data_IF_617264412701
#
_entry.id   IF_617264412701
#
_cell.length_a   1.000
_cell.length_b   1.000
_cell.length_c   1.000
_cell.angle_alpha   90.00
_cell.angle_beta   90.00
_cell.angle_gamma   90.00
#
_symmetry.space_group_name_H-M   'P 1'
#
loop_
_entity.id
_entity.type
_entity.pdbx_description
1 polymer ?
#
# COMPACT_ATOMS: atom_id res chain seq x y z
N UNK A 1 15.91 7.55 -9.27
CA UNK A 1 17.06 7.77 -9.06
C UNK A 1 16.96 9.58 -8.42
N UNK A 2 16.45 10.25 -8.50
CA UNK A 2 15.75 11.46 -7.93
C UNK A 2 14.68 11.42 -6.91
N UNK A 3 13.63 10.30 -6.71
CA UNK A 3 13.34 10.18 -5.27
C UNK A 3 14.64 9.98 -4.37
N UNK A 4 15.55 9.08 -4.89
CA UNK A 4 16.55 8.29 -3.97
C UNK A 4 17.14 9.87 -3.19
N UNK A 5 17.95 10.67 -4.31
CA UNK A 5 18.42 11.82 -4.06
C UNK A 5 17.76 12.97 -3.34
N UNK A 6 16.54 13.29 -3.94
CA UNK A 6 15.95 13.83 -2.71
C UNK A 6 15.39 13.77 -1.48
N UNK A 7 15.46 12.67 -1.50
CA UNK A 7 15.27 11.61 0.12
C UNK A 7 16.48 11.69 0.97
N UNK A 8 17.83 12.10 0.38
CA UNK A 8 19.19 11.96 0.95
C UNK A 8 19.47 13.04 1.29
N UNK A 9 19.32 14.27 -0.05
CA UNK A 9 20.23 15.37 -0.31
C UNK A 9 19.29 16.67 0.15
N UNK A 10 17.84 16.74 0.43
CA UNK A 10 17.21 17.51 0.63
C UNK A 10 16.58 17.59 2.20
N UNK A 11 16.74 19.13 2.28
CA UNK A 11 16.65 19.24 3.99
C UNK A 11 15.09 19.80 3.76
N UNK A 12 14.10 19.83 5.60
CA UNK A 12 13.22 20.59 5.55
C UNK A 12 12.20 19.97 4.87
N UNK A 13 11.23 20.44 4.47
CA UNK A 13 9.88 20.25 3.46
C UNK A 13 9.86 19.46 2.71
N UNK A 14 10.87 18.97 1.60
CA UNK A 14 11.34 18.95 0.12
C UNK A 14 11.34 17.28 0.85
N UNK A 15 12.38 17.01 1.96
CA UNK A 15 12.73 15.65 2.20
C UNK A 15 11.03 14.85 2.71
N UNK A 16 10.38 15.34 2.74
CA UNK A 16 8.98 14.45 3.18
C UNK A 16 7.72 14.42 1.98
N UNK A 17 8.72 14.66 1.00
CA UNK A 17 7.69 14.51 -0.26
C UNK A 17 8.54 14.10 -1.36
N UNK A 18 9.26 12.88 -1.22
CA UNK A 18 10.52 13.00 -2.06
C UNK A 18 9.52 11.85 -3.86
N UNK A 19 8.51 11.02 -2.87
CA UNK A 19 7.42 10.69 -3.95
C UNK A 19 7.28 11.66 -5.53
N UNK A 20 6.46 12.89 -4.85
CA UNK A 20 6.00 13.74 -5.52
C UNK A 20 7.11 14.46 -5.90
N UNK A 21 8.00 14.44 -6.05
CA UNK A 21 9.70 15.46 -6.28
C UNK A 21 9.31 14.60 -7.71
N UNK A 22 9.30 13.40 -7.41
CA UNK A 22 10.17 12.16 -8.40
C UNK A 22 9.40 11.73 -9.32
N UNK A 23 7.71 12.16 -9.40
CA UNK A 23 6.49 12.36 -10.02
C UNK A 23 6.46 13.11 -11.06
N UNK A 24 6.62 14.62 -10.47
CA UNK A 24 7.04 15.79 -11.45
C UNK A 24 8.32 15.93 -12.30
N UNK A 25 9.05 15.24 -11.48
CA UNK A 25 10.24 15.22 -12.14
C UNK A 25 10.48 14.49 -13.43
N UNK A 26 9.77 13.04 -13.21
CA UNK A 26 9.65 12.29 -14.68
C UNK A 26 8.66 12.60 -15.04
N UNK A 27 7.27 13.46 -14.95
CA UNK A 27 6.65 13.81 -15.82
C UNK A 27 6.87 14.86 -16.80
N UNK A 28 8.03 15.77 -16.01
CA UNK A 28 8.63 16.90 -16.88
C UNK A 28 9.89 16.38 -17.39
N UNK A 29 10.38 15.17 -17.73
CA UNK A 29 11.20 14.55 -18.62
C UNK A 29 10.56 14.12 -19.45
N UNK A 30 9.35 13.45 -19.30
CA UNK A 30 8.17 13.17 -20.24
C UNK A 30 8.02 14.28 -21.21
N UNK A 31 7.61 15.37 -20.54
CA UNK A 31 7.14 15.98 -21.39
C UNK A 31 8.31 16.75 -22.61
N UNK A 32 9.69 17.14 -22.22
CA UNK A 32 10.67 17.20 -22.66
C UNK A 32 10.99 16.21 -24.01
N UNK A 33 11.07 14.73 -23.62
CA UNK A 33 11.16 13.53 -24.61
C UNK A 33 9.66 14.05 -25.68
N UNK A 34 8.91 14.36 -25.29
CA UNK A 34 7.19 14.39 -26.13
C UNK A 34 7.95 15.45 -27.16
N UNK A 35 8.38 17.13 -26.67
CA UNK A 35 8.79 17.36 -27.71
C UNK A 35 9.95 17.36 -28.50
N UNK A 36 11.26 16.00 -27.65
CA UNK A 36 11.54 15.96 -28.80
C UNK A 36 11.05 15.06 -29.77
N UNK A 37 9.80 14.52 -30.16
CA UNK A 37 9.08 13.92 -30.85
C UNK A 37 9.08 12.05 -30.32
N UNK A 38 9.54 11.97 -29.61
CA UNK A 38 9.10 10.32 -28.51
C UNK A 38 7.78 10.49 -27.76
N UNK A 39 6.95 10.39 -28.71
CA UNK A 39 5.25 10.29 -28.19
C UNK A 39 5.56 9.58 -26.48
N UNK A 40 5.31 10.74 -25.28
CA UNK A 40 5.34 9.48 -24.13
C UNK A 40 4.08 9.76 -23.54
N UNK A 41 3.05 10.89 -23.65
CA UNK A 41 2.52 11.77 -22.87
C UNK A 41 0.88 11.71 -24.41
N UNK A 42 -0.31 10.93 -23.41
CA UNK A 42 -1.00 10.55 -24.20
C UNK A 42 -2.42 11.64 -24.15
N UNK A 43 -1.97 12.71 -25.21
CA UNK A 43 -2.58 13.99 -24.80
C UNK A 43 -4.41 14.17 -25.19
N UNK A 44 -4.54 13.00 -25.63
CA UNK A 44 -6.04 12.76 -25.97
C UNK A 44 -7.08 12.89 -24.56
N UNK A 45 -6.38 12.26 -23.06
CA UNK A 45 -6.72 12.60 -21.83
C UNK A 45 -7.61 13.88 -21.94
N UNK A 46 -6.75 14.77 -22.23
CA UNK A 46 -7.04 16.35 -22.07
C UNK A 46 -7.93 16.82 -23.13
N UNK A 47 -8.77 15.99 -23.77
CA UNK A 47 -9.93 16.89 -24.54
C UNK A 47 -11.00 16.10 -24.28
N UNK A 48 -11.07 15.12 -22.80
CA UNK A 48 -12.46 15.17 -22.63
C UNK A 48 -12.51 15.19 -21.11
N UNK A 49 -11.99 16.72 -21.13
CA UNK A 49 -11.94 16.95 -19.34
C UNK A 49 -13.54 17.65 -19.32
N UNK A 50 -13.54 16.87 -18.00
CA UNK A 50 -14.97 16.49 -17.28
C UNK A 50 -14.62 17.54 -16.08
N UNK A 51 -15.50 18.59 -15.58
CA UNK A 51 -14.95 19.49 -14.76
C UNK A 51 -15.56 19.08 -13.41
N UNK A 52 -16.27 18.11 -13.10
CA UNK A 52 -17.03 17.40 -11.99
C UNK A 52 -16.93 15.82 -12.18
N UNK A 53 -16.46 15.26 -11.33
CA UNK A 53 -16.33 13.72 -11.09
C UNK A 53 -17.25 12.81 -11.97
N UNK A 54 -17.16 11.90 -12.28
CA UNK A 54 -18.29 10.67 -12.70
C UNK A 54 -18.38 9.83 -11.44
N UNK A 55 -19.44 9.72 -10.86
CA UNK A 55 -19.53 9.98 -9.40
C UNK A 55 -20.08 8.25 -9.69
N UNK A 56 -19.34 7.18 -10.04
CA UNK A 56 -19.52 5.57 -10.02
C UNK A 56 -20.83 4.99 -9.74
N UNK A 57 -20.78 5.27 -8.18
CA UNK A 57 -22.08 4.75 -7.39
C UNK A 57 -23.55 5.09 -7.93
N UNK A 58 -23.45 6.57 -8.64
CA UNK A 58 -24.40 6.45 -9.44
C UNK A 58 -25.55 6.00 -10.37
N UNK A 59 -24.25 5.06 -11.15
CA UNK A 59 -24.38 4.28 -12.10
C UNK A 59 -24.97 2.97 -11.72
N UNK A 60 -24.40 2.30 -10.41
CA UNK A 60 -24.51 1.18 -9.50
C UNK A 60 -25.87 0.71 -9.53
N UNK A 61 -26.28 -0.47 -10.14
CA UNK A 61 -27.67 -1.15 -10.10
C UNK A 61 -27.51 -2.67 -9.43
N UNK A 62 -28.23 -2.35 -8.83
CA UNK A 62 -28.38 -3.36 -7.63
C UNK A 62 -28.83 -4.99 -8.23
N UNK A 63 -28.92 -5.32 -9.67
CA UNK A 63 -29.36 -6.23 -10.44
C UNK A 63 -27.74 -6.39 -11.08
N UNK A 64 -27.01 -5.48 -10.65
CA UNK A 64 -25.35 -6.19 -11.04
C UNK A 64 -24.97 -6.90 -10.18
N UNK A 65 -25.14 -7.08 -8.94
CA UNK A 65 -24.82 -8.15 -7.93
C UNK A 65 -25.47 -9.44 -8.11
N UNK A 66 -24.61 -10.30 -8.35
CA UNK A 66 -24.68 -11.94 -8.46
C UNK A 66 -24.87 -12.76 -7.15
N UNK A 67 -25.18 -13.00 -6.83
CA UNK A 67 -25.71 -13.84 -5.39
C UNK A 67 -24.44 -15.68 -5.17
N UNK A 68 -24.33 -15.65 -6.54
CA UNK A 68 -24.06 -17.07 -7.55
C UNK A 68 -22.60 -17.04 -7.14
N UNK A 69 -22.06 -15.86 -6.87
CA UNK A 69 -20.49 -15.96 -6.95
C UNK A 69 -20.15 -14.92 -5.50
N UNK A 70 -20.75 -15.09 -4.52
CA UNK A 70 -20.46 -14.42 -3.70
C UNK A 70 -19.78 -15.68 -2.64
N UNK A 71 -19.80 -16.98 -2.85
CA UNK A 71 -18.58 -17.80 -2.17
C UNK A 71 -17.78 -18.03 -2.68
N UNK A 72 -17.21 -17.49 -4.45
CA UNK A 72 -16.00 -18.06 -4.71
C UNK A 72 -15.71 -16.50 -4.64
N UNK A 73 -16.22 -15.77 -4.39
CA UNK A 73 -15.47 -14.26 -4.14
C UNK A 73 -14.81 -13.89 -2.49
N UNK A 74 -15.60 -14.84 -1.47
CA UNK A 74 -15.25 -14.83 -0.27
C UNK A 74 -13.75 -15.74 -0.20
N UNK A 75 -13.54 -16.85 -0.98
CA UNK A 75 -13.32 -17.15 -0.48
C UNK A 75 -11.61 -17.10 -1.12
N UNK A 76 -12.11 -16.21 -2.43
CA UNK A 76 -10.90 -15.54 -3.07
C UNK A 76 -9.97 -14.19 -2.08
N UNK A 77 -11.01 -13.71 -1.52
CA UNK A 77 -10.46 -12.54 -0.28
C UNK A 77 -9.85 -12.84 0.64
N UNK A 78 -10.74 -13.81 1.27
CA UNK A 78 -10.58 -14.28 3.04
C UNK A 78 -8.97 -14.44 2.83
N UNK A 79 -7.79 -14.71 2.05
CA UNK A 79 -6.55 -15.05 2.63
C UNK A 79 -6.22 -13.31 2.97
N UNK A 80 -6.42 -12.75 1.95
CA UNK A 80 -6.32 -11.36 1.39
C UNK A 80 -6.70 -10.33 2.74
N UNK A 81 -7.45 -10.25 3.15
CA UNK A 81 -8.28 -9.95 4.16
C UNK A 81 -7.14 -10.22 6.17
N UNK A 82 -6.64 -11.96 5.65
CA UNK A 82 -5.79 -11.75 6.46
C UNK A 82 -4.50 -11.31 6.65
N UNK A 83 -4.12 -10.86 5.40
CA UNK A 83 -2.76 -10.03 5.13
C UNK A 83 -2.74 -8.63 5.58
N UNK A 84 -4.04 -8.05 5.88
CA UNK A 84 -4.52 -6.86 5.88
C UNK A 84 -4.79 -6.38 7.72
N UNK A 85 -4.83 -7.73 7.81
CA UNK A 85 -5.37 -7.72 9.17
C UNK A 85 -3.83 -8.00 9.84
N UNK A 86 -2.68 -8.59 9.58
CA UNK A 86 -1.32 -8.72 9.98
C UNK A 86 -0.35 -7.26 9.53
N UNK A 87 -1.09 -7.08 8.46
CA UNK A 87 -0.07 -5.80 8.37
C UNK A 87 -0.59 -4.58 9.17
N UNK A 88 -1.74 -4.09 9.81
CA UNK A 88 -2.41 -3.17 10.18
C UNK A 88 -1.74 -3.42 11.66
N UNK A 89 -2.02 -4.39 12.27
CA UNK A 89 -1.10 -5.18 13.30
C UNK A 89 0.17 -4.34 13.08
N UNK A 90 1.36 -4.92 12.33
CA UNK A 90 2.76 -4.64 12.31
C UNK A 90 2.72 -2.55 12.10
N UNK A 91 1.51 -2.23 11.50
CA UNK A 91 1.85 -0.65 11.11
C UNK A 91 1.48 -0.11 12.58
N UNK A 92 0.60 -0.49 13.00
CA UNK A 92 0.39 -0.06 14.78
C UNK A 92 1.68 -0.31 15.41
N UNK A 93 2.57 -1.40 15.32
CA UNK A 93 3.40 -1.49 16.24
C UNK A 93 4.70 -0.69 15.66
N UNK A 94 4.95 -0.34 14.30
CA UNK A 94 5.64 0.51 14.01
C UNK A 94 5.65 2.14 14.06
N UNK A 95 4.24 2.42 13.90
CA UNK A 95 3.92 4.04 14.27
C UNK A 95 3.71 3.91 16.12
N UNK A 96 3.54 2.88 16.99
CA UNK A 96 3.91 2.91 18.34
C UNK A 96 5.07 3.46 18.72
N UNK A 97 6.17 3.26 18.28
CA UNK A 97 7.46 3.35 17.80
C UNK A 97 7.78 4.60 18.26
N UNK A 98 7.39 5.48 16.47
CA UNK A 98 7.60 6.63 16.24
C UNK A 98 6.56 7.71 17.39
N UNK A 99 5.63 7.41 18.13
CA UNK A 99 5.19 8.19 18.83
C UNK A 99 5.34 8.15 20.47
N UNK A 100 6.21 6.89 20.70
CA UNK A 100 6.29 6.68 22.07
C UNK A 100 5.31 5.95 22.66
N UNK A 101 4.19 5.49 22.34
CA UNK A 101 3.16 5.16 22.91
C UNK A 101 2.48 3.73 22.17
N UNK A 102 2.03 3.16 22.69
CA UNK A 102 1.69 1.43 22.49
C UNK A 102 0.12 1.58 21.80
N UNK A 103 0.05 2.04 21.11
CA UNK A 103 -1.24 1.56 20.51
C UNK A 103 -1.85 0.65 19.78
N UNK A 104 -1.40 -0.46 20.05
CA UNK A 104 -1.50 -1.37 20.02
C UNK A 104 -2.77 -1.86 21.70
N UNK A 105 -2.20 -1.17 22.57
CA UNK A 105 -3.04 -1.25 24.03
C UNK A 105 -4.02 -0.08 23.91
N UNK A 106 -3.89 1.33 23.95
CA UNK A 106 -4.64 2.34 23.80
C UNK A 106 -4.56 2.87 22.18
N UNK A 107 -5.51 3.56 21.41
CA UNK A 107 -6.93 3.00 21.45
C UNK A 107 -7.46 1.46 21.63
N UNK A 108 -6.53 0.49 21.19
CA UNK A 108 -6.57 -0.99 20.91
C UNK A 108 -6.75 -1.37 19.27
N UNK A 109 -6.26 -2.56 19.31
CA UNK A 109 -6.42 -2.79 17.55
C UNK A 109 -7.84 -3.54 17.53
N UNK A 110 -8.86 -3.69 18.21
CA UNK A 110 -10.16 -3.60 17.89
C UNK A 110 -10.98 -2.59 17.39
N UNK A 111 -10.74 -1.39 17.78
CA UNK A 111 -11.23 -0.37 17.70
C UNK A 111 -10.66 0.38 16.17
N UNK A 112 -9.21 0.45 15.98
CA UNK A 112 -8.60 0.61 14.91
C UNK A 112 -9.09 -0.09 13.65
N UNK A 113 -9.01 -1.54 14.00
CA UNK A 113 -9.58 -2.71 12.83
C UNK A 113 -10.98 -2.75 12.96
N UNK A 114 -12.19 -2.25 13.36
CA UNK A 114 -13.37 -2.12 13.26
C UNK A 114 -13.43 -0.64 12.13
N UNK A 115 -12.69 0.45 12.71
CA UNK A 115 -12.36 1.52 11.21
C UNK A 115 -11.92 1.46 10.23
N UNK A 116 -11.16 0.26 10.09
CA UNK A 116 -10.27 -0.06 8.73
C UNK A 116 -11.66 -0.52 8.14
N UNK A 117 -12.30 -1.58 8.43
CA UNK A 117 -13.55 -2.43 7.92
C UNK A 117 -14.37 -1.93 7.34
N UNK A 118 -15.15 -0.38 8.33
CA UNK A 118 -16.21 0.28 8.14
C UNK A 118 -15.47 1.18 7.21
N UNK A 119 -14.29 1.55 7.39
CA UNK A 119 -14.05 2.44 6.40
C UNK A 119 -13.59 2.10 4.30
N UNK A 120 -13.31 0.41 4.78
CA UNK A 120 -13.07 -0.74 3.57
C UNK A 120 -14.95 -0.20 2.81
N UNK A 121 -15.57 -0.89 3.87
CA UNK A 121 -17.35 -1.18 3.40
C UNK A 121 -17.43 -0.03 3.05
N UNK A 122 -17.81 0.97 3.04
CA UNK A 122 -17.95 2.54 2.85
C UNK A 122 -17.45 2.73 1.61
N UNK A 123 -15.86 2.77 1.40
CA UNK A 123 -15.29 2.76 0.10
C UNK A 123 -15.83 2.24 -1.00
N UNK A 124 -16.18 0.69 -0.57
CA UNK A 124 -16.37 -0.05 -1.66
C UNK A 124 -18.17 -0.21 -2.03
N UNK A 125 -19.18 0.63 -1.24
CA UNK A 125 -20.65 0.39 -1.65
C UNK A 125 -20.43 1.74 -2.46
N UNK A 126 -19.41 2.73 -1.89
CA UNK A 126 -19.16 4.46 -3.19
C UNK A 126 -18.64 3.73 -4.72
N UNK A 127 -17.93 2.10 -4.72
CA UNK A 127 -17.59 1.94 -6.07
C UNK A 127 -16.18 2.41 -5.67
N UNK A 128 -15.51 2.36 -4.75
CA UNK A 128 -13.96 2.88 -4.69
C UNK A 128 -13.44 1.74 -4.51
N UNK A 129 -12.24 1.09 -4.45
CA UNK A 129 -11.32 0.14 -3.32
C UNK A 129 -11.41 -0.31 -2.22
N UNK A 130 -11.36 -1.04 -1.82
CA UNK A 130 -11.09 -1.19 -0.51
C UNK A 130 -9.77 -0.77 0.51
N UNK A 131 -10.05 -0.12 1.29
CA UNK A 131 -8.63 0.67 1.76
C UNK A 131 -8.26 -0.44 2.39
N UNK A 132 -6.95 -0.26 3.07
CA UNK A 132 -5.68 -0.57 4.51
C UNK A 132 -5.09 0.20 4.88
N UNK A 133 -4.55 0.10 5.57
CA UNK A 133 -3.07 0.61 6.51
C UNK A 133 -2.19 1.01 5.48
N UNK A 134 -1.31 2.20 5.73
CA UNK A 134 -0.25 2.64 4.91
C UNK A 134 0.95 2.78 5.00
N UNK A 135 1.58 1.76 4.88
CA UNK A 135 3.00 1.78 5.81
C UNK A 135 4.15 3.64 4.87
N UNK A 136 3.81 3.54 3.68
CA UNK A 136 4.65 4.97 3.53
C UNK A 136 4.02 6.41 3.95
N UNK A 137 2.07 6.47 4.54
CA UNK A 137 1.59 7.33 5.07
C UNK A 137 2.74 7.36 6.61
N UNK A 138 2.81 6.22 7.43
CA UNK A 138 3.56 5.97 8.78
C UNK A 138 5.27 6.48 8.83
N UNK A 139 5.82 6.04 7.81
CA UNK A 139 6.64 6.67 7.37
C UNK A 139 6.81 8.24 6.72
N UNK A 140 5.84 8.98 6.41
CA UNK A 140 5.85 9.97 6.04
C UNK A 140 5.12 10.78 7.61
N UNK A 141 4.29 10.39 8.51
CA UNK A 141 4.49 10.37 9.93
C UNK A 141 5.69 11.07 10.85
N UNK A 142 6.57 9.67 10.32
CA UNK A 142 7.57 9.51 11.00
C UNK A 142 8.82 10.30 10.79
N UNK A 143 8.71 10.89 9.80
CA UNK A 143 9.57 12.17 8.52
C UNK A 143 9.34 13.18 9.43
N UNK A 144 7.91 13.48 8.42
CA UNK A 144 7.41 14.90 9.30
C UNK A 144 7.47 15.17 10.87
N UNK A 145 7.60 14.13 11.94
CA UNK A 145 7.66 14.14 13.11
C UNK A 145 5.56 14.98 13.85
N UNK A 146 4.96 14.64 12.79
CA UNK A 146 3.83 15.25 12.62
C UNK A 146 2.67 13.95 13.28
N UNK A 147 2.14 13.39 14.03
CA UNK A 147 1.56 12.41 14.64
C UNK A 147 0.46 12.85 15.03
N UNK A 148 -0.17 14.17 14.66
CA UNK A 148 -1.38 14.95 15.57
C UNK A 148 -2.78 14.17 13.99
N UNK A 149 -3.98 13.20 15.13
CA UNK A 149 -4.95 13.18 15.03
C UNK A 149 -5.54 14.10 14.02
N UNK A 150 -6.04 15.37 14.54
CA UNK A 150 -6.36 16.57 13.55
C UNK A 150 -5.72 16.97 12.46
N UNK A 151 -4.44 16.72 12.55
CA UNK A 151 -3.60 17.51 10.88
C UNK A 151 -4.20 15.93 9.61
N UNK A 152 -4.05 14.96 10.56
CA UNK A 152 -3.91 13.47 9.65
C UNK A 152 -5.67 13.83 8.62
N UNK A 153 -6.41 13.75 9.84
CA UNK A 153 -8.37 13.72 9.36
C UNK A 153 -8.00 15.01 8.40
N UNK A 154 -7.44 16.49 8.66
CA UNK A 154 -7.60 17.22 7.80
C UNK A 154 -6.81 17.02 6.72
N UNK A 155 -6.11 16.17 6.37
CA UNK A 155 -5.34 15.93 5.17
C UNK A 155 -6.23 15.05 4.67
N UNK A 156 -6.94 14.46 5.28
CA UNK A 156 -7.83 13.46 4.99
C UNK A 156 -8.77 14.03 4.06
N UNK A 157 -9.60 15.02 4.28
CA UNK A 157 -10.80 15.49 4.24
C UNK A 157 -10.09 16.58 2.99
N UNK A 158 -9.30 17.09 2.96
CA UNK A 158 -8.58 17.80 1.84
C UNK A 158 -8.78 16.82 0.93
N UNK A 159 -7.66 15.31 0.63
CA UNK A 159 -7.94 14.79 0.01
C UNK A 159 -9.09 14.67 -1.09
N UNK A 160 -10.26 14.26 0.18
CA UNK A 160 -11.47 13.88 -0.37
C UNK A 160 -12.08 15.38 -1.07
N UNK A 161 -11.54 16.38 -0.82
CA UNK A 161 -12.34 17.53 -1.67
C UNK A 161 -11.61 17.36 -2.99
N UNK A 162 -10.15 17.35 -3.01
CA UNK A 162 -9.40 17.22 -4.24
C UNK A 162 -9.87 16.17 -5.82
N UNK A 163 -10.25 15.36 -4.60
CA UNK A 163 -11.12 14.38 -5.46
C UNK A 163 -12.30 14.39 -6.50
N UNK A 164 -12.69 15.53 -6.02
CA UNK A 164 -13.78 16.07 -6.93
C UNK A 164 -13.13 17.38 -7.93
N UNK A 165 -12.09 17.43 -8.01
CA UNK A 165 -11.11 18.06 -8.86
C UNK A 165 -11.53 17.46 -10.31
N UNK A 166 -11.95 17.66 -11.42
CA UNK A 166 -11.84 16.74 -12.13
C UNK A 166 -10.51 17.18 -13.51
N UNK A 167 -10.59 18.36 -13.66
CA UNK A 167 -8.91 18.09 -14.26
C UNK A 167 -7.70 18.16 -13.19
N UNK A 168 -7.79 17.75 -12.20
CA UNK A 168 -6.67 17.14 -11.20
C UNK A 168 -6.57 16.15 -11.62
N UNK A 169 -7.74 15.05 -11.96
CA UNK A 169 -7.72 13.75 -11.95
C UNK A 169 -6.97 13.53 -13.93
N UNK A 170 -7.71 14.53 -14.20
CA UNK A 170 -6.58 14.53 -15.96
C UNK A 170 -5.47 14.01 -16.02
N UNK A 171 -4.70 15.72 -15.30
CA UNK A 171 -3.60 15.42 -14.64
C UNK A 171 -2.54 14.33 -14.28
N UNK A 172 -3.38 13.57 -13.21
CA UNK A 172 -2.46 12.45 -12.69
C UNK A 172 -2.61 10.93 -13.73
N UNK A 173 -3.84 10.78 -14.60
CA UNK A 173 -4.52 9.94 -15.41
C UNK A 173 -3.00 10.36 -17.06
N UNK A 174 -2.98 11.35 -17.20
CA UNK A 174 -1.88 11.72 -17.56
C UNK A 174 -0.06 11.34 -17.62
N UNK A 175 -0.26 10.85 -16.77
CA UNK A 175 1.37 10.66 -16.33
C UNK A 175 1.88 9.46 -16.41
N UNK A 176 2.67 9.73 -17.60
CA UNK A 176 3.07 8.29 -18.07
C UNK A 176 3.28 6.63 -17.22
N UNK A 177 2.81 5.25 -17.78
CA UNK A 177 3.17 4.44 -17.19
C UNK A 177 4.61 3.92 -16.80
N UNK A 178 5.97 4.64 -17.50
CA UNK A 178 7.18 4.29 -17.50
C UNK A 178 7.01 5.65 -15.91
N UNK A 179 6.74 6.33 -15.60
CA UNK A 179 6.84 7.53 -14.65
C UNK A 179 6.59 6.84 -13.25
N UNK A 180 5.33 6.56 -13.05
CA UNK A 180 4.49 5.19 -11.89
C UNK A 180 5.40 4.27 -12.04
N UNK A 181 5.78 3.41 -13.07
CA UNK A 181 6.96 2.35 -12.86
C UNK A 181 8.36 2.48 -12.18
N UNK A 182 8.69 3.41 -12.79
CA UNK A 182 9.95 4.11 -11.90
C UNK A 182 9.70 4.73 -10.24
N UNK A 183 8.63 5.19 -9.70
CA UNK A 183 8.49 5.62 -8.88
C UNK A 183 7.98 4.36 -7.53
N UNK A 184 7.21 3.27 -8.37
CA UNK A 184 6.68 2.57 -7.78
C UNK A 184 8.14 1.62 -7.21
N UNK A 185 9.12 0.81 -8.28
CA UNK A 185 10.53 0.23 -8.62
C UNK A 185 11.28 0.70 -6.66
N UNK A 186 11.16 2.20 -6.53
CA UNK A 186 11.53 2.58 -5.26
C UNK A 186 10.99 2.57 -4.03
N UNK A 187 9.55 2.92 -4.59
CA UNK A 187 8.50 2.81 -2.92
C UNK A 187 8.83 0.98 -2.61
N UNK A 188 8.75 0.08 -3.77
CA UNK A 188 8.60 -1.26 -3.22
C UNK A 188 9.63 -1.44 -2.57
N UNK A 189 10.90 -1.29 -3.14
CA UNK A 189 12.40 -1.42 -2.45
C UNK A 189 12.35 -0.46 -0.88
N UNK A 190 11.35 0.48 -0.37
CA UNK A 190 11.34 0.77 0.18
C UNK A 190 10.42 0.02 1.75
N UNK A 191 9.44 -0.07 0.99
CA UNK A 191 8.61 -1.23 1.61
C UNK A 191 9.32 -2.76 2.35
N UNK A 192 10.10 -3.02 1.37
CA UNK A 192 10.90 -4.41 1.56
C UNK A 192 11.86 -4.10 2.58
N UNK A 193 12.78 -2.85 2.90
CA UNK A 193 12.99 -2.29 3.47
C UNK A 193 12.67 -2.24 5.05
N UNK A 194 11.89 -1.59 5.16
CA UNK A 194 10.69 -1.53 6.39
C UNK A 194 10.15 -2.96 6.93
N UNK A 195 10.03 -4.15 5.91
CA UNK A 195 9.78 -5.31 6.21
C UNK A 195 11.14 -5.71 7.28
N UNK A 196 12.26 -5.74 6.30
CA UNK A 196 13.70 -6.15 7.13
C UNK A 196 13.90 -5.27 8.19
N UNK A 197 13.94 -3.95 8.54
CA UNK A 197 14.35 -2.89 10.05
C UNK A 197 13.22 -4.14 10.72
N UNK A 198 11.39 -4.17 10.58
CA UNK A 198 11.07 -5.06 11.28
C UNK A 198 11.47 -6.01 12.40
N UNK A 199 12.07 -7.07 11.09
CA UNK A 199 12.94 -8.39 11.45
C UNK A 199 13.77 -8.01 12.96
N UNK A 200 14.51 -6.85 12.04
CA UNK A 200 15.62 -6.36 13.19
C UNK A 200 15.14 -5.75 14.20
N UNK A 201 14.26 -5.21 14.44
CA UNK A 201 13.80 -4.61 15.76
C UNK A 201 13.47 -5.82 16.76
N UNK A 202 12.38 -6.63 16.36
CA UNK A 202 11.80 -7.51 16.94
C UNK A 202 13.14 -8.77 17.35
N UNK A 203 14.33 -8.62 17.06
CA UNK A 203 15.69 -9.32 17.31
C UNK A 203 15.15 -10.49 17.36
N UNK A 204 14.74 -10.74 15.93
CA UNK A 204 14.93 -12.41 15.31
C UNK A 204 15.74 -12.87 15.51
N UNK A 205 16.03 -14.24 16.08
CA UNK A 205 17.23 -15.01 15.74
C UNK A 205 17.33 -15.80 14.34
N UNK A 206 18.07 -14.98 13.76
CA UNK A 206 18.26 -16.04 12.26
C UNK A 206 18.87 -16.95 12.08
N UNK A 207 19.57 -17.31 13.35
CA UNK A 207 21.10 -18.71 13.80
C UNK A 207 19.77 -19.78 14.24
N UNK A 208 18.66 -19.46 14.35
CA UNK A 208 17.92 -20.46 14.80
C UNK A 208 16.80 -21.03 13.67
N UNK A 209 17.10 -22.52 13.04
CA UNK A 209 16.82 -22.97 11.43
C UNK A 209 15.59 -22.49 11.46
N UNK A 210 14.55 -22.68 12.63
CA UNK A 210 13.37 -22.61 12.34
C UNK A 210 12.86 -20.91 11.78
N UNK A 211 13.61 -20.31 12.35
CA UNK A 211 13.41 -18.45 11.77
C UNK A 211 13.76 -18.81 11.01
N UNK A 212 14.84 -18.87 10.24
CA UNK A 212 15.79 -18.66 8.75
C UNK A 212 14.79 -19.45 7.89
N UNK A 213 14.30 -20.42 8.16
CA UNK A 213 13.38 -21.65 7.02
C UNK A 213 11.94 -20.56 6.74
N UNK A 214 11.28 -20.02 8.00
CA UNK A 214 9.98 -19.12 8.33
C UNK A 214 10.47 -18.23 6.67
N UNK A 215 11.38 -17.48 7.51
CA UNK A 215 11.94 -15.86 6.86
C UNK A 215 12.48 -16.08 5.08
N UNK A 216 13.37 -17.74 4.98
CA UNK A 216 13.76 -17.85 3.68
C UNK A 216 12.56 -18.10 2.95
N UNK A 217 11.17 -18.97 3.23
CA UNK A 217 10.02 -19.42 2.53
C UNK A 217 9.41 -18.04 2.26
N UNK A 218 8.99 -16.93 3.08
CA UNK A 218 8.40 -16.19 3.39
C UNK A 218 8.65 -15.00 1.92
N UNK A 219 9.93 -14.61 1.93
CA UNK A 219 11.01 -13.79 1.54
C UNK A 219 10.27 -15.05 -0.15
N UNK A 220 11.33 -15.76 -0.18
CA UNK A 220 11.13 -16.71 -1.44
C UNK A 220 9.71 -16.68 -2.62
N UNK A 221 8.97 -16.78 -1.24
CA UNK A 221 7.02 -17.17 -2.41
C UNK A 221 6.44 -15.62 -2.62
N UNK A 222 6.74 -14.57 -1.47
CA UNK A 222 6.12 -13.35 -1.68
C UNK A 222 6.72 -12.53 -2.80
N UNK A 223 8.57 -12.39 -2.64
CA UNK A 223 9.27 -11.34 -3.61
C UNK A 223 9.33 -12.41 -4.80
N UNK A 224 9.56 -13.34 -4.55
CA UNK A 224 9.65 -14.27 -6.14
C UNK A 224 8.69 -14.50 -6.86
N UNK A 225 7.36 -13.74 -6.70
CA UNK A 225 6.21 -13.78 -7.17
C UNK A 225 5.37 -14.86 -7.88
N UNK A 226 5.88 -15.50 -6.71
CA UNK A 226 4.84 -17.42 -6.76
C UNK A 226 3.40 -17.32 -7.06
N UNK A 227 2.51 -17.92 -7.40
CA UNK A 227 1.37 -17.72 -7.30
C UNK A 227 0.85 -19.62 -7.65
N UNK A 228 -0.50 -19.99 -6.80
CA UNK A 228 -1.07 -20.91 -6.85
C UNK A 228 -2.37 -20.89 -7.82
N UNK A 229 -2.43 -21.69 -8.69
CA UNK A 229 -3.55 -21.72 -9.56
C UNK A 229 -4.33 -23.00 -9.09
N UNK A 230 -5.74 -22.76 -8.92
CA UNK A 230 -6.06 -24.56 -9.09
C UNK A 230 -7.84 -23.96 -9.67
N UNK A 231 -8.10 -24.26 -10.88
CA UNK A 231 -8.66 -23.62 -11.86
C UNK A 231 -8.98 -22.38 -12.27
N UNK A 232 -10.09 -21.94 -12.12
CA UNK A 232 -10.30 -20.55 -11.75
C UNK A 232 -9.75 -19.88 -10.65
N UNK A 233 -9.63 -20.25 -9.65
CA UNK A 233 -9.00 -19.98 -8.54
C UNK A 233 -7.30 -19.69 -8.80
N UNK A 234 -7.25 -18.41 -8.35
CA UNK A 234 -5.38 -17.88 -8.32
C UNK A 234 -5.40 -17.43 -7.11
N UNK A 235 -4.12 -17.67 -6.15
CA UNK A 235 -3.76 -16.90 -5.19
C UNK A 235 -2.30 -16.41 -5.30
N UNK A 236 -2.24 -14.84 -4.87
CA UNK A 236 -1.13 -14.26 -4.99
C UNK A 236 -0.08 -14.27 -4.53
N UNK A 237 1.13 -14.08 -4.92
CA UNK A 237 2.43 -14.75 -3.79
C UNK A 237 2.42 -14.10 -2.58
N UNK A 238 2.12 -13.22 -2.03
CA UNK A 238 1.70 -12.20 -0.73
C UNK A 238 0.86 -13.61 0.13
N UNK A 239 -0.66 -13.58 -0.23
CA UNK A 239 -1.07 -14.27 0.40
C UNK A 239 -0.69 -15.53 0.26
N UNK A 240 -0.15 -16.43 -0.29
CA UNK A 240 0.55 -17.98 -0.55
C UNK A 240 2.24 -17.50 0.85
N UNK A 241 2.66 -16.62 0.17
CA UNK A 241 4.04 -16.22 1.73
C UNK A 241 3.25 -16.63 3.00
N UNK A 242 2.07 -15.67 3.33
CA UNK A 242 2.05 -15.47 4.10
C UNK A 242 1.51 -16.95 5.25
N UNK A 243 0.33 -17.33 4.49
CA UNK A 243 0.05 -18.99 4.50
C UNK A 243 1.11 -19.60 4.79
N UNK A 244 1.91 -19.84 3.98
CA UNK A 244 3.00 -20.73 4.12
C UNK A 244 3.88 -20.11 5.74
N UNK A 245 4.67 -19.32 5.84
CA UNK A 245 4.47 -18.56 6.89
C UNK A 245 4.28 -18.93 8.18
N UNK A 246 2.91 -18.47 8.01
CA UNK A 246 2.08 -19.06 9.59
C UNK A 246 1.88 -20.63 9.88
N UNK A 247 1.81 -21.42 8.86
CA UNK A 247 2.04 -22.94 8.93
C UNK A 247 2.92 -23.66 9.49
N UNK A 248 4.28 -22.98 8.77
CA UNK A 248 5.82 -23.18 9.09
C UNK A 248 6.28 -23.19 10.47
N UNK A 249 5.50 -21.56 11.13
CA UNK A 249 6.41 -21.28 12.12
C UNK A 249 5.08 -22.09 13.54
N UNK A 250 4.19 -22.40 13.01
CA UNK A 250 3.10 -23.19 13.57
C UNK A 250 3.75 -24.76 13.95
N UNK A 251 4.30 -25.50 12.52
CA UNK A 251 4.69 -27.01 12.42
C UNK A 251 6.29 -27.18 12.68
N UNK A 252 6.86 -26.25 13.20
CA UNK A 252 8.15 -26.17 13.17
C UNK A 252 8.84 -25.82 14.55
N UNK A 253 9.26 -26.78 15.27
CA UNK A 253 9.29 -26.17 16.98
C UNK A 253 10.78 -25.75 16.99
N UNK A 254 11.03 -24.78 17.60
CA UNK A 254 12.37 -24.12 18.36
C UNK A 254 12.92 -25.64 18.65
N UNK A 255 14.50 -25.72 18.32
CA UNK A 255 15.42 -26.65 18.64
C UNK A 255 15.52 -25.63 19.60
N UNK A 256 15.68 -25.87 21.27
CA UNK A 256 16.53 -25.51 22.45
C UNK A 256 17.69 -25.82 21.92
N UNK A 257 18.92 -25.00 21.75
CA UNK A 257 20.33 -24.79 21.72
C UNK A 257 20.49 -25.43 23.43
N UNK A 258 21.32 -27.07 23.29
CA UNK A 258 21.67 -27.22 25.04
C UNK A 258 23.22 -26.67 25.03
#
# INVERSE_FOLDING_TARGET
>A
MEIAVSSHYFKGFLKTIPFLIGLVFGYVMCLILDLCGINMIDWSVFKSIQWYPDLAFLHWRARDFSWSNLGQTVLLFAPVAICALLEHYSDHKVLSNIIGTDLTAEPGLDKTLIGDGVASAVGTALCGLPNTSYGESIAATGFSRVASVKVITLAAAIMGLLAFIGPLQVVIQSIPSCVFGGCAMILYGYIACSGLKTIIHSKTDLEDNKNLIVVSVILTTGVGGMFLQFGSFQMAGVALSMILGVILNLTLKTKKSV
#
